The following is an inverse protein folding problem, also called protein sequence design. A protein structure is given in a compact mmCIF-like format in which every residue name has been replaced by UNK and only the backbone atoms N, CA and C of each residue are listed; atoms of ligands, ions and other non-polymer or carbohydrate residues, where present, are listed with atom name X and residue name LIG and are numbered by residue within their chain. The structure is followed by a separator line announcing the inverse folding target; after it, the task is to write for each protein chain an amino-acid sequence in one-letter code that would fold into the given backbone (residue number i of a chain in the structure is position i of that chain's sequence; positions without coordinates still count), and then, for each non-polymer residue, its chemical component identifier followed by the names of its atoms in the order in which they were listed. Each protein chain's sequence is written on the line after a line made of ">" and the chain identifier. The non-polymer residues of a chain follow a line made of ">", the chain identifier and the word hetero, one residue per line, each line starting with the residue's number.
data_IF_507369725532
#
_entry.id   IF_507369725532
#
_cell.length_a   1.000
_cell.length_b   1.000
_cell.length_c   1.000
_cell.angle_alpha   90.00
_cell.angle_beta   90.00
_cell.angle_gamma   90.00
#
_symmetry.space_group_name_H-M   'P 1'
#
loop_
_entity.id
_entity.type
_entity.pdbx_description
1 polymer ?
#
# COMPACT_ATOMS: atom_id res chain seq x y z
N UNK A 1 -2.50 12.41 -0.62
CA UNK A 1 -2.64 11.95 0.60
C UNK A 1 -1.67 12.38 1.76
N UNK A 2 -0.80 13.48 1.80
CA UNK A 2 -0.36 14.26 2.36
C UNK A 2 -1.24 15.00 3.37
N UNK A 3 -2.77 15.78 2.69
CA UNK A 3 -3.76 16.31 3.26
C UNK A 3 -4.44 15.61 3.90
N UNK A 4 -5.08 14.40 3.51
CA UNK A 4 -5.80 13.23 4.21
C UNK A 4 -4.65 13.12 5.28
N UNK A 5 -3.81 12.09 5.59
CA UNK A 5 -2.86 11.98 6.72
C UNK A 5 -3.02 13.12 7.83
N UNK A 6 -3.01 14.17 7.45
CA UNK A 6 -2.80 15.27 7.97
C UNK A 6 -4.01 15.52 8.78
N UNK A 7 -5.29 15.17 8.76
CA UNK A 7 -6.69 15.00 9.53
C UNK A 7 -6.44 13.49 10.42
N UNK A 8 -4.86 12.89 10.73
CA UNK A 8 -5.28 11.61 11.24
C UNK A 8 -5.79 10.58 11.11
N UNK A 9 -6.52 10.47 9.41
CA UNK A 9 -7.16 9.22 9.10
C UNK A 9 -6.10 8.12 8.20
N UNK A 10 -6.93 7.38 8.14
CA UNK A 10 -5.55 5.90 6.86
C UNK A 10 -7.06 5.65 6.48
N UNK A 11 -6.53 5.39 4.71
CA UNK A 11 -7.78 5.29 3.87
C UNK A 11 -7.66 4.07 3.80
N UNK A 12 -6.76 2.92 4.11
CA UNK A 12 -6.74 1.19 4.04
C UNK A 12 -7.18 0.40 2.67
N UNK A 13 -7.61 1.26 1.50
CA UNK A 13 -7.70 0.83 0.41
C UNK A 13 -7.34 1.64 -0.85
N UNK A 14 -6.07 1.55 -0.73
CA UNK A 14 -5.79 2.81 -1.72
C UNK A 14 -5.44 1.75 -3.34
N UNK A 15 -5.79 1.91 -3.93
CA UNK A 15 -5.58 0.82 -5.25
C UNK A 15 -6.01 1.51 -6.81
N UNK A 16 -5.81 0.99 -7.98
CA UNK A 16 -6.20 1.49 -9.03
C UNK A 16 -7.59 2.18 -9.17
N UNK A 17 -8.53 0.86 -8.73
CA UNK A 17 -10.04 1.55 -8.88
C UNK A 17 -10.57 2.40 -8.31
N UNK A 18 -9.58 3.04 -7.02
CA UNK A 18 -9.90 3.73 -6.48
C UNK A 18 -9.43 5.16 -6.43
N UNK A 19 -8.75 5.49 -8.01
CA UNK A 19 -7.74 6.85 -8.05
C UNK A 19 -8.56 6.82 -9.49
N UNK A 20 -9.66 7.59 -9.43
CA UNK A 20 -10.59 8.28 -10.44
C UNK A 20 -9.58 9.29 -11.10
N UNK A 21 -9.49 9.65 -12.34
CA UNK A 21 -8.88 10.41 -13.39
C UNK A 21 -10.46 11.24 -13.76
N UNK A 22 -10.12 12.68 -14.38
CA UNK A 22 -10.40 13.40 -14.60
C UNK A 22 -9.81 14.34 -15.71
N UNK A 23 -10.06 14.38 -17.20
CA UNK A 23 -9.39 14.91 -18.43
C UNK A 23 -10.26 16.17 -18.68
N UNK A 24 -9.98 17.59 -18.58
CA UNK A 24 -10.94 18.52 -19.16
C UNK A 24 -10.38 18.50 -20.64
N UNK A 25 -11.09 18.37 -21.53
CA UNK A 25 -11.29 18.39 -22.78
C UNK A 25 -10.30 20.05 -23.43
N UNK A 26 -9.42 19.65 -24.60
CA UNK A 26 -7.98 20.64 -24.86
C UNK A 26 -6.89 21.52 -24.05
N UNK A 27 -7.21 20.37 -22.61
CA UNK A 27 -6.44 20.89 -21.37
C UNK A 27 -4.68 19.97 -21.83
N UNK A 28 -5.31 18.69 -22.02
CA UNK A 28 -3.92 17.72 -21.92
C UNK A 28 -3.36 17.25 -20.72
N UNK A 29 -4.18 17.91 -19.64
CA UNK A 29 -3.64 17.38 -17.97
C UNK A 29 -4.66 16.77 -17.59
N UNK A 30 -4.25 15.80 -16.92
CA UNK A 30 -5.33 15.17 -16.55
C UNK A 30 -5.08 14.80 -14.79
N UNK A 31 -6.11 15.20 -14.08
CA UNK A 31 -6.42 14.77 -12.08
C UNK A 31 -6.66 14.07 -11.68
N UNK A 32 -5.90 13.32 -11.03
CA UNK A 32 -6.05 12.17 -10.23
C UNK A 32 -6.57 12.52 -8.55
N UNK A 33 -7.41 11.64 -8.67
CA UNK A 33 -8.22 12.00 -6.92
C UNK A 33 -8.60 10.73 -6.89
N UNK A 34 -8.15 10.32 -5.47
CA UNK A 34 -8.75 9.49 -4.29
C UNK A 34 -10.56 9.47 -4.20
N UNK A 35 -10.95 8.14 -4.24
CA UNK A 35 -11.75 8.37 -4.06
C UNK A 35 -12.54 6.71 -2.69
N UNK A 36 -13.62 6.33 -2.56
CA UNK A 36 -13.58 5.06 -1.25
C UNK A 36 -13.35 5.26 -0.51
N UNK A 37 -14.02 5.73 0.84
CA UNK A 37 -13.13 6.26 1.82
C UNK A 37 -13.81 5.05 2.81
N UNK A 38 -14.88 4.52 2.27
CA UNK A 38 -15.91 3.23 3.12
C UNK A 38 -14.84 2.56 3.92
N UNK A 39 -13.14 2.24 3.96
CA UNK A 39 -12.63 1.48 4.75
C UNK A 39 -11.68 2.78 5.75
N UNK A 40 -12.08 3.84 5.90
CA UNK A 40 -11.42 4.97 6.11
C UNK A 40 -11.25 4.97 7.80
N UNK A 41 -10.55 5.14 8.55
CA UNK A 41 -10.18 5.15 9.94
C UNK A 41 -9.30 5.89 10.48
N UNK A 42 -9.70 6.54 11.50
CA UNK A 42 -8.33 7.04 12.56
C UNK A 42 -7.07 6.19 13.01
N UNK A 43 -6.22 6.79 12.57
CA UNK A 43 -5.17 6.23 12.69
C UNK A 43 -4.85 5.71 14.27
N UNK A 44 -4.77 4.40 14.94
CA UNK A 44 -4.93 4.20 16.03
C UNK A 44 -3.71 3.56 16.31
N UNK A 45 -2.60 4.02 16.67
CA UNK A 45 -1.37 3.81 17.35
C UNK A 45 -1.40 2.94 18.68
N UNK A 46 -2.28 2.85 19.46
CA UNK A 46 -2.64 2.40 20.68
C UNK A 46 -3.28 0.85 20.74
N UNK A 47 -4.07 1.10 19.84
CA UNK A 47 -5.19 -0.33 20.08
C UNK A 47 -4.68 -1.39 18.76
N UNK A 48 -4.79 -2.62 18.64
CA UNK A 48 -4.76 -3.51 17.59
C UNK A 48 -5.35 -3.06 16.49
N UNK A 49 -5.93 -3.74 15.62
CA UNK A 49 -7.05 -3.58 14.43
C UNK A 49 -7.74 -4.77 14.86
N UNK A 50 -9.03 -4.67 14.96
CA UNK A 50 -10.03 -5.23 15.03
C UNK A 50 -10.78 -6.19 14.32
N UNK A 51 -10.12 -6.18 12.63
CA UNK A 51 -10.57 -6.50 11.39
C UNK A 51 -9.78 -6.38 10.55
N UNK A 52 -9.26 -7.21 9.59
CA UNK A 52 -8.50 -6.86 7.87
C UNK A 52 -9.15 -6.29 7.31
N UNK A 53 -8.86 -5.14 6.30
CA UNK A 53 -9.69 -4.51 5.68
C UNK A 53 -8.70 -4.15 4.62
N UNK A 54 -9.33 -3.90 3.53
CA UNK A 54 -8.64 -3.27 1.81
C UNK A 54 -8.54 -4.58 0.89
N UNK A 55 -8.09 -4.51 0.06
CA UNK A 55 -8.12 -4.97 -1.27
C UNK A 55 -5.94 -6.39 -1.14
N UNK A 56 -6.72 -7.16 -1.23
CA UNK A 56 -5.63 -8.17 -0.70
C UNK A 56 -4.13 -8.22 -0.88
N UNK A 57 -3.70 -7.79 -2.76
CA UNK A 57 -2.59 -7.60 -3.18
C UNK A 57 -1.87 -6.05 -2.76
N UNK A 58 -2.92 -5.28 -1.95
CA UNK A 58 -2.32 -3.71 -1.72
C UNK A 58 -1.68 -4.14 -0.66
N UNK A 59 -2.09 -4.64 0.54
CA UNK A 59 -2.29 -4.68 1.83
C UNK A 59 -0.85 -5.16 1.96
N UNK A 60 -0.26 -3.84 3.06
CA UNK A 60 1.46 -4.64 3.74
C UNK A 60 1.56 -5.60 4.70
N UNK A 61 2.66 -5.92 4.99
CA UNK A 61 2.91 -7.08 5.79
C UNK A 61 2.30 -6.52 6.83
N UNK A 62 2.48 -5.82 7.46
CA UNK A 62 1.91 -5.33 9.05
C UNK A 62 0.52 -5.43 9.11
N UNK A 63 -0.52 -5.30 7.96
CA UNK A 63 -1.93 -6.10 8.08
C UNK A 63 -1.99 -7.63 8.59
N UNK A 64 -1.07 -8.13 8.75
CA UNK A 64 -1.10 -9.52 8.62
C UNK A 64 -0.83 -9.97 9.90
N UNK A 65 0.39 -8.99 10.68
CA UNK A 65 0.22 -9.56 12.03
C UNK A 65 -0.40 -9.26 12.82
N UNK A 66 -0.76 -10.33 13.80
CA UNK A 66 -1.52 -10.78 15.41
C UNK A 66 -2.14 -9.28 15.72
N UNK A 67 -0.77 -8.53 15.92
CA UNK A 67 -0.69 -7.19 16.63
C UNK A 67 -0.62 -6.13 15.87
N UNK A 68 -1.47 -5.89 14.32
CA UNK A 68 -0.87 -5.33 13.44
C UNK A 68 -1.69 -3.56 14.28
N UNK A 69 -0.80 -2.78 14.47
CA UNK A 69 -0.87 -1.52 14.41
C UNK A 69 -0.70 -0.32 12.87
N UNK A 70 -2.54 -0.27 12.73
CA UNK A 70 -2.44 0.58 10.95
C UNK A 70 -2.08 1.99 11.56
N UNK A 71 -1.11 2.01 11.01
CA UNK A 71 -0.58 3.58 10.61
C UNK A 71 -1.03 4.06 9.21
N UNK A 72 -0.67 5.39 8.90
CA UNK A 72 -0.01 6.06 7.69
C UNK A 72 0.40 4.84 6.60
N UNK A 73 1.38 4.27 7.11
CA UNK A 73 2.06 3.96 6.37
C UNK A 73 1.84 2.96 5.42
N UNK A 74 0.37 2.29 6.04
CA UNK A 74 -0.25 0.98 5.03
C UNK A 74 -0.80 2.02 3.62
N UNK A 75 -1.19 3.21 3.47
CA UNK A 75 -1.68 3.74 2.53
C UNK A 75 -0.34 3.97 1.92
N UNK A 76 0.99 4.19 2.45
CA UNK A 76 2.31 4.29 1.51
C UNK A 76 2.59 3.25 0.86
N UNK A 77 2.61 2.19 1.23
CA UNK A 77 3.17 0.68 0.90
C UNK A 77 1.54 0.86 -0.42
N UNK A 78 0.12 0.81 -0.05
CA UNK A 78 -0.66 0.23 -0.90
C UNK A 78 -0.57 1.26 -2.43
N UNK A 79 0.08 3.01 -2.29
CA UNK A 79 -0.03 3.35 -3.03
C UNK A 79 1.84 3.37 -3.95
N UNK A 80 2.55 2.36 -3.06
CA UNK A 80 3.84 1.63 -3.87
C UNK A 80 3.35 0.92 -4.92
N UNK A 81 2.23 -0.39 -4.42
CA UNK A 81 2.19 -1.62 -5.02
C UNK A 81 0.99 -0.77 -6.19
N UNK A 82 0.19 0.40 -6.06
CA UNK A 82 -0.63 0.81 -7.45
C UNK A 82 0.47 1.46 -8.33
N UNK A 83 2.03 2.07 -8.14
CA UNK A 83 2.51 2.47 -8.71
C UNK A 83 3.10 1.46 -9.59
N UNK A 84 3.87 0.34 -8.68
CA UNK A 84 3.98 -1.11 -9.46
C UNK A 84 2.99 -1.34 -10.21
N UNK A 85 2.09 -1.51 -10.24
CA UNK A 85 0.83 -2.37 -11.00
C UNK A 85 0.56 -1.94 -12.04
N UNK A 86 0.63 -0.11 -11.92
CA UNK A 86 1.13 1.03 -13.71
C UNK A 86 1.94 0.38 -14.30
N UNK A 87 3.17 0.36 -13.97
CA UNK A 87 4.05 0.13 -14.60
C UNK A 87 4.58 -1.13 -14.92
N UNK A 88 4.31 -2.70 -14.40
CA UNK A 88 4.73 -3.53 -14.34
C UNK A 88 3.35 -4.71 -14.92
N UNK A 89 2.37 -4.16 -14.69
CA UNK A 89 0.99 -4.90 -14.63
C UNK A 89 0.71 -5.99 -13.98
N UNK A 90 1.46 -6.33 -13.18
CA UNK A 90 1.41 -7.37 -12.22
C UNK A 90 2.20 -6.74 -10.75
N UNK A 91 1.41 -7.46 -9.26
CA UNK A 91 2.05 -7.17 -8.21
C UNK A 91 2.72 -8.41 -7.98
N UNK A 92 3.56 -7.47 -7.35
CA UNK A 92 4.75 -8.37 -6.50
C UNK A 92 4.64 -9.42 -5.87
N UNK A 93 3.32 -9.58 -4.66
CA UNK A 93 2.96 -10.71 -4.79
C UNK A 93 0.89 -10.90 -4.89
N UNK A 94 0.57 -11.64 -5.04
CA UNK A 94 -0.96 -12.00 -5.43
C UNK A 94 -1.51 -13.65 -5.11
N UNK A 95 -1.40 -14.20 -3.97
CA UNK A 95 -2.00 -15.44 -3.72
C UNK A 95 -3.80 -15.07 -4.12
N UNK A 96 -4.44 -16.44 -3.52
CA UNK A 96 -5.60 -16.79 -3.76
C UNK A 96 -6.20 -16.27 -2.00
N UNK A 97 -5.78 -16.78 -1.22
CA UNK A 97 -6.35 -16.42 0.03
C UNK A 97 -5.38 -15.28 0.75
N UNK A 98 -5.46 -15.24 2.20
CA UNK A 98 -5.08 -14.23 2.58
C UNK A 98 -3.55 -14.96 3.61
N UNK A 99 -4.28 -16.40 4.10
CA UNK A 99 -3.18 -16.92 4.55
C UNK A 99 -2.06 -17.23 3.73
N UNK A 100 -2.41 -17.57 2.52
CA UNK A 100 -1.58 -17.83 1.58
C UNK A 100 -0.62 -16.72 1.27
N UNK A 101 -0.97 -15.46 0.68
CA UNK A 101 -0.64 -14.09 1.06
C UNK A 101 0.33 -13.82 2.24
N UNK A 102 0.14 -14.09 3.55
CA UNK A 102 0.24 -14.10 4.68
C UNK A 102 1.64 -14.82 4.65
N UNK A 103 1.92 -16.00 4.32
CA UNK A 103 3.21 -16.67 4.54
C UNK A 103 3.74 -16.47 3.09
N UNK A 104 3.50 -16.11 2.48
CA UNK A 104 4.58 -15.61 1.00
C UNK A 104 5.22 -14.14 1.73
N UNK A 105 4.20 -13.37 2.28
CA UNK A 105 5.00 -12.15 2.61
C UNK A 105 6.02 -12.29 3.85
N UNK A 106 5.55 -13.07 4.87
CA UNK A 106 6.35 -12.97 5.60
C UNK A 106 7.93 -14.34 5.41
N UNK A 107 7.83 -14.85 4.22
CA UNK A 107 8.96 -15.54 3.96
C UNK A 107 10.11 -14.35 2.83
N UNK A 108 9.29 -13.39 2.60
CA UNK A 108 9.82 -12.74 2.09
C UNK A 108 11.00 -11.66 2.59
N UNK A 109 12.42 -11.52 2.30
CA UNK A 109 12.95 -10.35 2.36
C UNK A 109 12.87 -8.57 1.44
N UNK A 110 12.39 -9.28 0.50
CA UNK A 110 12.01 -8.15 -0.48
C UNK A 110 11.59 -7.75 -1.84
N UNK A 111 10.85 -6.88 -1.82
CA UNK A 111 10.84 -7.15 -3.66
C UNK A 111 12.17 -6.50 -3.99
N UNK A 112 12.22 -7.53 -5.07
CA UNK A 112 13.21 -7.36 -6.18
C UNK A 112 12.58 -6.33 -7.09
N UNK A 113 13.53 -5.71 -7.91
CA UNK A 113 13.51 -4.68 -9.09
C UNK A 113 13.49 -5.34 -9.99
N UNK A 114 12.24 -5.24 -10.79
CA UNK A 114 11.64 -5.52 -12.00
C UNK A 114 12.81 -5.40 -12.98
N UNK A 115 12.71 -5.61 -14.31
CA UNK A 115 13.99 -6.02 -15.44
C UNK A 115 13.43 -4.57 -16.04
N UNK A 116 11.59 -4.36 -16.46
CA UNK A 116 11.00 -3.11 -16.41
C UNK A 116 11.84 -1.54 -16.31
N UNK A 117 11.63 -1.91 -14.88
CA UNK A 117 12.10 -0.17 -14.20
C UNK A 117 13.59 -0.49 -14.23
N UNK A 118 13.76 0.53 -15.45
CA UNK A 118 15.16 0.61 -15.53
C UNK A 118 15.56 2.25 -15.14
N UNK A 119 14.90 2.73 -14.50
CA UNK A 119 14.64 3.65 -13.95
C UNK A 119 15.19 3.82 -12.39
N UNK A 120 16.74 4.47 -11.96
CA UNK A 120 17.64 4.29 -10.81
C UNK A 120 16.02 5.39 -9.94
N UNK A 121 16.15 6.39 -9.96
CA UNK A 121 15.06 7.37 -9.61
C UNK A 121 13.91 6.77 -8.63
N UNK A 122 12.96 6.00 -10.39
CA UNK A 122 12.40 5.96 -9.47
C UNK A 122 11.90 4.31 -8.66
N UNK A 123 12.96 4.00 -9.50
CA UNK A 123 13.16 2.17 -8.52
C UNK A 123 13.70 2.91 -6.78
N UNK A 124 14.76 3.80 -6.69
CA UNK A 124 14.44 4.41 -5.37
C UNK A 124 13.22 4.49 -4.53
N UNK A 125 12.33 5.46 -5.24
CA UNK A 125 11.66 5.97 -4.65
C UNK A 125 10.08 4.40 -4.55
N UNK A 126 10.35 3.73 -5.35
CA UNK A 126 9.33 2.43 -5.28
C UNK A 126 9.52 1.87 -4.53
N UNK A 127 11.22 1.10 -4.04
CA UNK A 127 11.61 0.44 -2.86
C UNK A 127 11.83 0.77 -1.65
N UNK A 128 11.74 2.22 -1.24
CA UNK A 128 11.20 3.01 0.25
C UNK A 128 9.54 3.11 0.05
N UNK A 129 8.94 3.13 -0.61
CA UNK A 129 7.18 3.00 -0.45
C UNK A 129 7.06 1.92 -0.13
N UNK A 130 7.71 0.53 -0.71
CA UNK A 130 7.44 -0.83 -0.78
C UNK A 130 8.42 -1.29 0.37
N UNK A 131 8.99 -0.89 1.45
CA UNK A 131 9.78 -1.01 2.31
C UNK A 131 8.89 -1.58 3.57
N UNK A 132 8.85 -2.50 3.88
CA UNK A 132 9.01 -3.44 4.77
C UNK A 132 9.44 -2.95 6.57
N UNK A 133 8.26 -2.22 7.46
CA UNK A 133 8.61 -2.14 8.77
C UNK A 133 8.73 -3.54 9.58
N UNK A 134 9.59 -4.39 9.08
CA UNK A 134 9.49 -5.40 10.29
C UNK A 134 10.04 -5.12 11.46
N UNK A 135 9.46 -5.23 12.25
CA UNK A 135 9.15 -5.16 13.72
C UNK A 135 10.36 -5.87 13.92
N UNK A 136 11.69 -5.46 14.01
CA UNK A 136 12.65 -6.01 15.03
C UNK A 136 11.56 -6.47 16.43
N UNK A 137 11.80 -8.40 16.31
CA UNK A 137 11.05 -8.70 17.48
C UNK A 137 11.20 -7.68 18.85
N UNK A 138 9.98 -7.44 19.06
CA UNK A 138 10.13 -6.91 20.68
C UNK A 138 11.04 -7.75 21.53
N UNK A 139 11.76 -7.30 22.24
CA UNK A 139 12.77 -8.16 23.44
C UNK A 139 11.67 -8.14 24.48
N UNK A 140 11.42 -9.74 24.34
CA UNK A 140 10.44 -10.32 25.53
C UNK A 140 10.89 -9.56 26.93
#
# INVERSE_FOLDING_TARGET
>A
MRIFHKTGLVHRDIKCDNILLHCQPGTGIVYAKISDFGFAKKEDSKHEQTYLAGTLPYMSPENFHDSALITQKVDIYALGITFYNIIIHKYPVNQPTIELQSMKMAQMKSIERPQEIKDDILWDLLSKMLEYFKRTTRPR
#
